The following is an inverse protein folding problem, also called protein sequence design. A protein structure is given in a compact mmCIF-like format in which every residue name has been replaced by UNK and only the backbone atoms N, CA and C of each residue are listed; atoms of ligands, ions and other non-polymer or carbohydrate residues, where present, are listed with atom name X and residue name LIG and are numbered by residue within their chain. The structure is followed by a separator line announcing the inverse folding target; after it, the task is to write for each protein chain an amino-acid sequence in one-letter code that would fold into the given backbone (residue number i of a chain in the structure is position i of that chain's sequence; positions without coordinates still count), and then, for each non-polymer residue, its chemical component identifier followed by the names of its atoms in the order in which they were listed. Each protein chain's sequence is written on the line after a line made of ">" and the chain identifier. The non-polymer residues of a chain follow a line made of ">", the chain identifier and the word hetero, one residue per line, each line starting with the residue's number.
data_IF_827271917188
#
_entry.id   IF_827271917188
#
_cell.length_a   1.000
_cell.length_b   1.000
_cell.length_c   1.000
_cell.angle_alpha   90.00
_cell.angle_beta   90.00
_cell.angle_gamma   90.00
#
_symmetry.space_group_name_H-M   'P 1'
#
loop_
_entity.id
_entity.type
_entity.pdbx_description
1 polymer ?
#
# COMPACT_ATOMS: atom_id res chain seq x y z
N UNK A 1 5.10 10.44 -23.42
CA UNK A 1 5.36 9.09 -22.82
C UNK A 1 6.11 9.70 -22.10
N UNK A 2 5.25 8.29 -20.58
CA UNK A 2 6.30 8.64 -19.19
C UNK A 2 7.85 7.97 -19.47
N UNK A 3 8.33 8.54 -18.75
CA UNK A 3 10.09 8.62 -18.84
C UNK A 3 10.18 7.38 -17.94
N UNK A 4 10.76 6.18 -18.59
CA UNK A 4 10.96 5.06 -18.12
C UNK A 4 12.60 4.80 -17.18
N UNK A 5 12.35 4.72 -16.26
CA UNK A 5 13.94 4.37 -15.56
C UNK A 5 14.28 3.35 -15.06
N UNK A 6 15.60 2.72 -15.27
CA UNK A 6 15.70 1.26 -15.09
C UNK A 6 17.31 1.49 -13.59
N UNK A 7 16.77 1.69 -12.12
CA UNK A 7 17.61 1.82 -11.18
C UNK A 7 18.25 0.39 -10.89
N UNK A 8 19.95 0.63 -11.16
CA UNK A 8 20.86 -0.73 -10.58
C UNK A 8 22.10 -0.94 -9.34
N UNK A 9 22.38 -1.16 -8.97
CA UNK A 9 23.32 -1.52 -7.73
C UNK A 9 24.45 -1.88 -8.11
N UNK A 10 25.09 -1.33 -8.09
CA UNK A 10 26.86 -1.76 -8.35
C UNK A 10 27.40 -2.25 -7.03
N UNK A 11 27.82 -3.17 -6.77
CA UNK A 11 28.71 -3.39 -5.20
C UNK A 11 30.37 -3.53 -5.78
N UNK A 12 30.75 -4.15 -5.02
CA UNK A 12 32.33 -5.00 -4.54
C UNK A 12 32.20 -6.45 -5.17
N UNK A 13 33.21 -6.48 -6.25
CA UNK A 13 33.51 -8.03 -7.09
C UNK A 13 34.02 -8.81 -5.74
N UNK A 14 34.21 -10.01 -5.60
CA UNK A 14 34.83 -10.25 -4.51
C UNK A 14 36.52 -11.59 -4.87
N UNK A 15 35.78 -11.90 -6.69
CA UNK A 15 36.63 -12.91 -7.13
C UNK A 15 37.86 -12.48 -7.60
N UNK A 16 37.98 -11.02 -8.42
CA UNK A 16 39.10 -10.99 -9.08
C UNK A 16 38.50 -9.67 -9.15
N UNK A 17 40.54 -9.08 -8.94
CA UNK A 17 40.57 -7.35 -9.08
C UNK A 17 40.47 -7.25 -10.38
N UNK A 18 40.74 -8.04 -11.70
CA UNK A 18 41.18 -7.96 -13.09
C UNK A 18 39.50 -8.25 -13.50
N UNK A 19 38.41 -9.41 -13.36
CA UNK A 19 37.41 -9.68 -14.22
C UNK A 19 36.10 -9.15 -13.08
N UNK A 20 36.25 -8.44 -12.00
CA UNK A 20 34.90 -8.26 -11.15
C UNK A 20 34.44 -9.46 -10.90
N UNK A 21 32.49 -9.49 -11.42
CA UNK A 21 31.92 -10.71 -10.71
C UNK A 21 32.21 -11.49 -11.78
N UNK A 22 31.72 -12.58 -11.13
CA UNK A 22 31.71 -14.26 -11.73
C UNK A 22 30.45 -13.51 -13.02
N UNK A 23 31.33 -14.25 -14.16
CA UNK A 23 30.63 -14.09 -15.87
C UNK A 23 29.51 -15.47 -15.54
N UNK A 24 28.51 -14.65 -16.01
CA UNK A 24 27.13 -15.97 -15.67
C UNK A 24 26.51 -15.58 -17.38
N UNK A 25 25.80 -16.56 -17.67
CA UNK A 25 24.88 -17.19 -18.54
C UNK A 25 23.41 -16.40 -17.81
N UNK A 26 22.43 -15.62 -18.32
CA UNK A 26 21.04 -15.32 -17.36
C UNK A 26 19.76 -15.47 -18.68
N UNK A 27 18.96 -16.05 -17.74
CA UNK A 27 17.72 -16.58 -18.48
C UNK A 27 16.67 -15.48 -17.93
N UNK A 28 16.06 -14.70 -18.49
CA UNK A 28 14.81 -13.79 -18.20
C UNK A 28 13.32 -14.53 -18.37
N UNK A 29 12.74 -14.20 -17.20
CA UNK A 29 11.34 -15.17 -17.79
C UNK A 29 11.10 -14.80 -18.98
N UNK A 30 10.26 -16.13 -19.31
CA UNK A 30 9.54 -16.14 -20.45
C UNK A 30 10.37 -16.01 -21.66
N UNK A 31 11.98 -16.22 -21.65
CA UNK A 31 12.81 -16.36 -22.67
C UNK A 31 12.90 -18.22 -22.79
N UNK A 32 13.70 -19.01 -23.92
CA UNK A 32 14.28 -20.60 -23.98
C UNK A 32 15.90 -20.22 -23.99
N UNK A 33 16.16 -19.53 -24.78
CA UNK A 33 17.20 -18.99 -24.36
C UNK A 33 18.14 -18.19 -23.87
N UNK A 34 18.80 -18.47 -22.62
CA UNK A 34 19.92 -17.73 -21.70
C UNK A 34 20.83 -16.84 -22.60
N UNK A 35 21.10 -15.57 -22.43
CA UNK A 35 21.84 -14.59 -22.90
C UNK A 35 22.90 -14.84 -22.88
N UNK A 36 23.84 -14.18 -23.77
CA UNK A 36 25.76 -14.55 -23.94
C UNK A 36 25.84 -13.75 -21.92
N UNK A 37 27.16 -14.59 -21.71
CA UNK A 37 27.55 -14.56 -20.98
C UNK A 37 28.42 -13.11 -19.94
N UNK A 38 27.77 -12.91 -18.95
CA UNK A 38 28.15 -11.53 -18.72
C UNK A 38 28.22 -11.40 -17.05
N UNK A 39 29.16 -10.19 -16.77
CA UNK A 39 29.29 -9.85 -15.19
C UNK A 39 28.61 -9.21 -14.82
N UNK A 40 27.43 -8.13 -15.47
CA UNK A 40 26.65 -7.23 -15.27
C UNK A 40 25.01 -7.11 -15.56
N UNK A 41 24.49 -8.05 -14.55
CA UNK A 41 22.55 -8.10 -14.60
C UNK A 41 22.58 -6.77 -14.90
N UNK A 42 22.81 -5.37 -14.34
CA UNK A 42 21.90 -4.45 -14.84
C UNK A 42 21.77 -3.70 -16.34
N UNK A 43 23.30 -3.83 -16.96
CA UNK A 43 23.49 -3.71 -18.61
C UNK A 43 22.81 -4.71 -19.26
N UNK A 44 22.18 -5.98 -19.32
CA UNK A 44 21.14 -7.37 -19.72
C UNK A 44 19.98 -6.48 -19.44
N UNK A 45 19.58 -6.11 -18.25
CA UNK A 45 18.42 -6.21 -18.05
C UNK A 45 17.90 -4.42 -18.66
N UNK A 46 18.97 -3.45 -18.65
CA UNK A 46 18.89 -2.54 -19.58
C UNK A 46 18.20 -2.81 -21.23
N UNK A 47 19.02 -3.77 -21.95
CA UNK A 47 18.81 -4.14 -22.76
C UNK A 47 17.30 -5.55 -22.95
N UNK A 48 16.98 -6.22 -22.08
CA UNK A 48 15.62 -6.59 -22.18
C UNK A 48 14.63 -5.32 -21.81
N UNK A 49 14.93 -4.41 -20.98
CA UNK A 49 13.31 -3.30 -20.61
C UNK A 49 13.48 -2.51 -21.15
N UNK A 50 14.83 -1.97 -22.46
CA UNK A 50 14.76 -0.87 -23.27
C UNK A 50 14.72 0.57 -22.10
N UNK A 51 15.11 1.04 -20.84
CA UNK A 51 14.86 2.42 -20.35
C UNK A 51 15.18 3.37 -21.15
N UNK A 52 14.23 4.65 -20.42
CA UNK A 52 15.02 6.14 -21.50
C UNK A 52 15.94 6.16 -20.51
N UNK A 53 16.58 6.05 -19.53
CA UNK A 53 17.11 6.31 -18.29
C UNK A 53 18.04 4.89 -17.66
N UNK A 54 19.40 4.75 -17.87
CA UNK A 54 19.78 4.09 -16.59
C UNK A 54 20.78 4.32 -16.02
N UNK A 55 20.39 4.35 -14.51
CA UNK A 55 20.66 4.86 -13.11
C UNK A 55 21.47 3.72 -12.45
N UNK A 56 23.00 4.10 -12.13
CA UNK A 56 23.49 3.17 -12.01
C UNK A 56 24.58 3.62 -10.44
N UNK A 57 23.99 2.98 -9.62
CA UNK A 57 24.10 3.16 -7.81
C UNK A 57 25.75 2.07 -7.34
N UNK A 58 26.15 3.17 -7.11
CA UNK A 58 27.60 2.02 -6.05
C UNK A 58 28.08 3.14 -4.82
N UNK A 59 28.91 2.69 -4.11
CA UNK A 59 29.46 3.32 -3.23
C UNK A 59 31.15 3.66 -3.50
N UNK A 60 31.72 4.17 -3.13
CA UNK A 60 32.69 4.73 -3.04
C UNK A 60 33.61 3.52 -3.86
N UNK A 61 33.49 2.22 -2.88
CA UNK A 61 34.15 1.05 -3.38
C UNK A 61 33.62 0.14 -4.20
N UNK A 62 33.06 0.67 -4.88
CA UNK A 62 32.07 -0.22 -6.15
C UNK A 62 33.01 -0.20 -6.79
N UNK A 63 32.62 -1.20 -8.56
CA UNK A 63 33.69 -1.92 -9.44
C UNK A 63 33.63 -0.81 -10.57
N UNK A 64 33.80 0.40 -10.15
CA UNK A 64 33.59 1.53 -10.97
C UNK A 64 34.65 1.26 -12.77
N UNK A 65 35.55 0.64 -12.29
CA UNK A 65 36.54 0.60 -13.59
C UNK A 65 36.38 -0.60 -14.33
N UNK A 66 35.71 -1.43 -13.29
CA UNK A 66 35.63 -2.83 -14.09
C UNK A 66 34.36 -2.30 -14.52
N UNK A 67 33.68 -1.92 -14.45
CA UNK A 67 32.10 -1.60 -15.43
C UNK A 67 32.39 -0.55 -16.59
N UNK A 68 33.43 0.46 -16.12
CA UNK A 68 34.30 1.06 -17.33
C UNK A 68 35.18 0.40 -18.46
N UNK A 69 35.69 -0.68 -17.90
CA UNK A 69 36.79 -1.56 -19.01
C UNK A 69 35.68 -2.53 -19.25
N UNK A 70 34.72 -3.02 -18.76
CA UNK A 70 33.66 -4.05 -19.87
C UNK A 70 32.79 -2.86 -21.03
N UNK A 71 32.80 -1.76 -20.48
CA UNK A 71 32.18 -0.86 -21.80
C UNK A 71 32.90 -0.10 -22.55
N UNK A 72 33.96 0.33 -22.23
CA UNK A 72 34.63 0.94 -23.04
C UNK A 72 35.51 0.11 -24.18
N UNK A 73 36.18 0.68 -25.64
CA UNK A 73 36.33 0.18 -26.26
C UNK A 73 38.16 0.00 -26.01
N UNK A 74 38.86 -1.18 -26.37
CA UNK A 74 40.34 -1.46 -26.26
C UNK A 74 41.36 -0.21 -26.63
N UNK A 75 41.81 0.16 -25.25
CA UNK A 75 42.37 1.81 -25.71
C UNK A 75 41.77 3.19 -25.36
N UNK A 76 40.29 3.23 -25.40
CA UNK A 76 40.16 4.22 -24.62
C UNK A 76 40.01 4.28 -23.28
N UNK A 77 40.46 5.95 -22.85
CA UNK A 77 40.39 6.27 -21.72
C UNK A 77 41.09 5.62 -20.14
N UNK A 78 42.49 4.48 -21.07
CA UNK A 78 43.03 3.87 -19.98
C UNK A 78 43.42 4.83 -18.52
N UNK A 79 44.11 5.91 -18.49
CA UNK A 79 44.56 6.41 -17.47
C UNK A 79 43.15 6.53 -16.89
N UNK A 80 41.74 7.14 -17.31
CA UNK A 80 40.87 7.48 -15.98
C UNK A 80 40.41 6.39 -15.27
N UNK A 81 40.76 5.12 -16.45
CA UNK A 81 40.44 4.07 -15.82
C UNK A 81 41.15 3.46 -14.58
N UNK A 82 42.46 3.27 -14.56
CA UNK A 82 43.48 2.93 -13.84
C UNK A 82 43.46 4.20 -12.77
N UNK A 83 43.15 5.49 -12.51
CA UNK A 83 42.83 6.30 -11.41
C UNK A 83 41.47 6.01 -11.08
N UNK A 84 40.50 5.66 -11.15
CA UNK A 84 39.09 4.65 -10.84
C UNK A 84 39.47 3.51 -10.05
N UNK A 85 40.07 2.67 -10.77
CA UNK A 85 40.64 1.75 -10.13
C UNK A 85 41.39 1.64 -8.55
N UNK A 86 42.12 2.53 -8.67
CA UNK A 86 43.08 3.55 -7.48
C UNK A 86 42.11 3.62 -6.46
N UNK A 87 41.44 4.74 -6.93
CA UNK A 87 40.14 5.61 -5.79
C UNK A 87 39.50 4.57 -5.35
N UNK A 88 38.93 3.89 -6.28
CA UNK A 88 37.74 2.39 -5.51
C UNK A 88 38.56 1.50 -4.38
N UNK A 89 39.91 1.17 -4.25
CA UNK A 89 40.71 0.17 -3.46
C UNK A 89 40.77 1.05 -2.46
N UNK A 90 40.94 2.47 -2.22
CA UNK A 90 40.41 3.40 -0.87
C UNK A 90 39.16 3.54 -0.84
N UNK A 91 38.12 3.56 -1.43
CA UNK A 91 36.86 4.19 -1.40
C UNK A 91 37.14 5.38 -1.46
N UNK A 92 37.98 6.13 -2.25
CA UNK A 92 37.45 7.43 -2.19
C UNK A 92 37.26 8.16 -3.40
N UNK A 93 36.93 7.13 -4.28
CA UNK A 93 35.59 7.71 -5.82
C UNK A 93 34.63 8.99 -5.43
N UNK A 94 34.69 9.80 -6.11
CA UNK A 94 33.93 10.95 -5.95
C UNK A 94 32.91 11.49 -7.04
N UNK A 95 31.46 11.58 -6.99
CA UNK A 95 31.03 11.67 -7.74
C UNK A 95 31.32 12.31 -9.16
N UNK A 96 32.33 13.90 -8.74
CA UNK A 96 32.73 14.84 -10.08
C UNK A 96 33.41 13.38 -10.92
N UNK A 97 34.17 12.45 -10.49
CA UNK A 97 34.92 11.59 -11.47
C UNK A 97 33.82 10.52 -11.71
N UNK A 98 33.16 10.33 -11.48
CA UNK A 98 31.57 9.46 -12.29
C UNK A 98 31.03 10.53 -13.12
N UNK A 99 30.74 11.60 -12.85
CA UNK A 99 30.03 12.40 -13.82
C UNK A 99 30.73 12.40 -14.91
N UNK A 100 32.01 12.53 -15.25
CA UNK A 100 32.87 12.69 -16.61
C UNK A 100 32.92 11.34 -17.29
N UNK A 101 32.14 10.02 -16.48
CA UNK A 101 32.17 8.80 -17.27
C UNK A 101 30.84 9.16 -18.12
N UNK A 102 29.94 10.33 -18.06
CA UNK A 102 28.46 9.75 -18.46
C UNK A 102 28.40 9.47 -19.78
N UNK A 103 29.30 10.32 -20.44
CA UNK A 103 29.08 10.31 -21.92
C UNK A 103 29.56 8.96 -22.65
N UNK A 104 30.95 8.27 -21.84
CA UNK A 104 31.45 7.06 -22.47
C UNK A 104 30.25 6.24 -21.89
N UNK A 105 29.95 5.67 -20.78
CA UNK A 105 29.14 4.75 -20.16
C UNK A 105 27.52 5.05 -21.11
N UNK A 106 27.38 5.97 -21.75
CA UNK A 106 26.10 6.30 -22.53
C UNK A 106 26.05 5.92 -24.08
N UNK A 107 27.56 6.33 -24.23
CA UNK A 107 27.71 6.03 -25.96
C UNK A 107 28.02 4.67 -26.03
N UNK A 108 28.68 3.59 -24.76
CA UNK A 108 29.05 2.09 -25.23
C UNK A 108 27.34 1.84 -24.69
N UNK A 109 26.82 1.95 -23.93
CA UNK A 109 25.36 1.42 -23.84
C UNK A 109 23.99 1.25 -24.73
N UNK A 110 24.19 2.81 -25.51
CA UNK A 110 23.08 3.41 -26.10
C UNK A 110 21.69 3.78 -25.02
N UNK A 111 21.93 4.27 -23.78
CA UNK A 111 21.33 4.86 -22.80
C UNK A 111 21.73 6.07 -22.45
N UNK A 112 20.48 6.56 -22.19
CA UNK A 112 21.09 8.06 -21.07
C UNK A 112 21.48 7.51 -19.92
N UNK A 113 23.05 7.23 -19.61
CA UNK A 113 23.36 6.77 -18.33
C UNK A 113 23.74 7.96 -17.10
N UNK A 114 22.83 7.70 -15.86
CA UNK A 114 23.58 8.27 -14.65
C UNK A 114 24.43 7.63 -13.60
N UNK A 115 25.72 7.65 -13.81
CA UNK A 115 26.41 6.94 -12.46
C UNK A 115 26.40 8.19 -11.27
N UNK A 116 25.95 7.27 -10.20
CA UNK A 116 25.20 7.75 -8.81
C UNK A 116 26.05 7.16 -7.76
N UNK A 117 26.99 8.22 -6.75
CA UNK A 117 27.37 7.69 -5.44
C UNK A 117 26.20 7.68 -4.42
N UNK A 118 26.39 6.84 -4.04
CA UNK A 118 25.28 6.18 -2.69
C UNK A 118 26.74 6.33 -1.25
N UNK A 119 26.16 5.99 -0.09
CA UNK A 119 26.82 5.82 0.85
C UNK A 119 26.78 4.44 1.15
N UNK A 120 27.39 3.24 1.96
CA UNK A 120 27.29 2.75 2.34
C UNK A 120 26.45 2.06 3.55
N UNK A 121 25.74 3.18 3.65
CA UNK A 121 24.47 2.68 4.55
C UNK A 121 24.42 2.33 5.81
N UNK A 122 25.87 2.26 6.63
CA UNK A 122 26.20 2.33 7.74
C UNK A 122 25.16 2.29 8.90
N UNK A 123 24.50 3.55 8.82
CA UNK A 123 23.65 4.04 9.71
C UNK A 123 22.08 4.43 9.51
N UNK A 124 21.11 4.98 10.14
CA UNK A 124 20.11 5.44 9.61
C UNK A 124 20.28 6.98 8.61
N UNK A 125 21.00 7.79 8.79
CA UNK A 125 21.13 8.85 8.15
C UNK A 125 21.92 8.50 6.69
N UNK A 126 22.84 7.26 6.77
CA UNK A 126 23.47 6.73 5.66
C UNK A 126 22.20 6.55 4.72
N UNK A 127 21.51 5.33 5.18
CA UNK A 127 20.23 4.70 4.67
C UNK A 127 19.31 5.43 3.90
N UNK A 128 19.21 7.11 4.66
CA UNK A 128 17.57 8.33 4.26
C UNK A 128 18.43 8.98 3.26
N UNK A 129 20.05 8.87 2.86
CA UNK A 129 20.75 9.59 2.09
C UNK A 129 20.51 8.67 0.97
N UNK A 130 20.54 7.43 1.02
CA UNK A 130 20.49 6.58 -0.32
C UNK A 130 19.11 6.64 -0.93
N UNK A 131 18.23 6.82 0.18
CA UNK A 131 16.52 6.92 -0.41
C UNK A 131 16.48 8.35 -0.91
N UNK A 132 17.03 9.46 -0.46
CA UNK A 132 16.86 10.77 -1.45
C UNK A 132 17.76 10.50 -2.59
N UNK A 133 19.08 9.73 -2.50
CA UNK A 133 19.59 10.35 -4.08
C UNK A 133 19.10 8.96 -5.02
N UNK A 134 17.86 7.80 -4.57
CA UNK A 134 17.29 7.25 -5.54
C UNK A 134 16.05 8.36 -6.47
N UNK A 135 15.33 9.01 -4.83
CA UNK A 135 14.26 10.31 -5.58
C UNK A 135 14.64 11.01 -6.37
N UNK A 136 15.73 11.44 -6.48
CA UNK A 136 15.96 12.84 -6.99
C UNK A 136 16.76 11.99 -8.60
N UNK A 137 17.13 10.72 -8.57
CA UNK A 137 17.45 10.05 -10.06
C UNK A 137 16.16 9.94 -10.81
N UNK A 138 15.01 9.64 -9.95
CA UNK A 138 13.94 9.35 -10.67
C UNK A 138 12.51 9.94 -10.48
N UNK A 139 12.69 11.42 -10.67
CA UNK A 139 11.73 12.64 -10.75
C UNK A 139 10.46 12.25 -11.05
N UNK A 140 10.21 12.29 -12.09
CA UNK A 140 8.98 11.18 -12.89
C UNK A 140 8.48 9.99 -13.78
N UNK A 141 7.87 9.59 -13.47
CA UNK A 141 6.99 8.96 -14.62
C UNK A 141 7.22 7.31 -14.02
N UNK A 142 8.16 6.04 -14.60
CA UNK A 142 7.88 4.51 -14.41
C UNK A 142 8.95 4.41 -13.91
N UNK A 143 9.42 3.50 -12.81
CA UNK A 143 10.95 2.75 -12.88
C UNK A 143 10.67 1.46 -12.55
N UNK A 144 11.94 0.66 -12.59
CA UNK A 144 12.44 -0.62 -12.49
C UNK A 144 13.55 -1.11 -11.47
N UNK A 145 13.84 -1.70 -10.43
CA UNK A 145 14.92 -1.79 -10.05
C UNK A 145 15.77 -3.17 -10.01
N UNK A 146 17.05 -3.39 -10.40
CA UNK A 146 18.06 -4.57 -10.38
C UNK A 146 18.28 -4.40 -9.03
N UNK A 147 18.30 -5.42 -7.93
CA UNK A 147 18.63 -5.75 -6.64
C UNK A 147 19.61 -6.95 -6.44
N UNK A 148 20.22 -7.20 -7.39
CA UNK A 148 21.24 -7.97 -7.75
C UNK A 148 23.02 -8.29 -6.91
N UNK A 149 23.02 -6.65 -7.21
CA UNK A 149 24.70 -6.67 -7.02
C UNK A 149 24.72 -5.64 -5.70
N UNK A 150 25.64 -4.96 -4.87
CA UNK A 150 25.72 -4.50 -3.75
C UNK A 150 25.80 -5.56 -1.91
N UNK A 151 25.87 -4.68 -1.10
CA UNK A 151 25.82 -5.28 -0.11
C UNK A 151 23.92 -5.56 0.18
N UNK A 152 23.68 -7.02 0.57
CA UNK A 152 22.82 -7.65 0.79
C UNK A 152 21.41 -6.60 2.07
N UNK A 153 22.05 -5.67 2.44
CA UNK A 153 21.17 -4.90 2.77
C UNK A 153 20.86 -3.41 1.86
N UNK A 154 21.09 -3.26 0.74
CA UNK A 154 21.00 -2.18 -0.44
C UNK A 154 19.63 -3.26 -1.39
N UNK A 155 19.78 -4.36 -1.40
CA UNK A 155 18.96 -5.04 -2.17
C UNK A 155 17.41 -4.54 -1.46
N UNK A 156 17.51 -4.44 0.02
CA UNK A 156 16.28 -3.84 0.91
C UNK A 156 15.82 -2.76 0.96
N UNK A 157 17.19 -2.13 0.92
CA UNK A 157 17.15 -0.36 0.53
C UNK A 157 15.93 -0.32 -1.18
N UNK A 158 17.06 -1.18 -1.57
CA UNK A 158 15.89 -0.83 -3.51
C UNK A 158 14.39 -1.53 -3.00
N UNK A 159 14.29 -2.08 -2.39
CA UNK A 159 12.85 -2.65 -2.24
C UNK A 159 12.20 -1.91 -1.59
N UNK A 160 12.58 -1.26 -0.74
CA UNK A 160 11.86 0.50 0.00
C UNK A 160 11.97 1.52 -0.99
N UNK A 161 12.78 1.27 -1.69
CA UNK A 161 13.06 2.71 -2.48
C UNK A 161 11.50 2.45 -3.43
N UNK A 162 11.18 1.24 -3.64
CA UNK A 162 10.16 1.20 -4.41
C UNK A 162 8.93 2.04 -4.20
N UNK A 163 8.41 1.16 -2.99
CA UNK A 163 7.71 1.51 -2.03
C UNK A 163 7.66 2.98 -2.12
N UNK A 164 8.51 3.67 -1.69
CA UNK A 164 8.74 5.03 -1.50
C UNK A 164 8.15 5.97 -2.72
N UNK A 165 9.16 5.59 -3.84
CA UNK A 165 8.40 6.05 -4.50
C UNK A 165 7.25 6.09 -5.48
N UNK A 166 6.72 4.90 -5.06
CA UNK A 166 4.76 5.12 -5.15
C UNK A 166 4.69 6.00 -4.21
N UNK A 167 5.11 6.53 -3.19
CA UNK A 167 3.97 7.36 -1.96
C UNK A 167 4.37 8.42 -2.40
N UNK A 168 5.53 8.91 -2.18
CA UNK A 168 6.21 9.73 -1.86
C UNK A 168 6.33 11.01 -3.51
N UNK A 169 6.44 10.10 -4.73
CA UNK A 169 6.49 10.67 -5.81
C UNK A 169 5.77 10.48 -6.50
N UNK A 170 4.53 9.50 -6.05
CA UNK A 170 3.71 9.24 -7.30
C UNK A 170 3.71 8.36 -8.78
N UNK A 171 5.04 7.88 -8.22
CA UNK A 171 5.50 7.19 -9.63
C UNK A 171 4.81 5.56 -9.97
N UNK A 172 5.35 5.33 -11.22
CA UNK A 172 4.69 4.08 -11.30
C UNK A 172 6.05 2.83 -10.84
N UNK A 173 6.07 2.44 -9.79
CA UNK A 173 6.82 1.08 -10.24
C UNK A 173 6.60 0.50 -10.74
N UNK A 174 7.51 -0.05 -11.65
CA UNK A 174 7.05 -1.53 -13.04
C UNK A 174 7.09 -2.77 -12.31
N UNK A 175 8.83 -3.12 -12.14
CA UNK A 175 8.92 -4.12 -11.42
C UNK A 175 10.14 -4.48 -10.59
N UNK A 176 10.47 -5.45 -9.64
CA UNK A 176 12.08 -5.60 -9.05
C UNK A 176 12.55 -6.59 -10.27
N UNK A 177 13.77 -6.83 -10.18
CA UNK A 177 14.46 -7.60 -10.79
C UNK A 177 15.64 -8.45 -10.08
N UNK A 178 15.78 -9.93 -9.66
CA UNK A 178 17.11 -10.05 -8.88
C UNK A 178 17.60 -11.15 -9.82
N UNK A 179 18.89 -11.85 -10.35
CA UNK A 179 20.05 -12.16 -10.82
C UNK A 179 20.13 -13.27 -9.40
N UNK A 180 19.53 -14.93 -10.02
CA UNK A 180 19.89 -15.64 -8.43
C UNK A 180 20.99 -16.39 -8.60
N UNK A 181 22.34 -15.91 -8.45
CA UNK A 181 23.27 -16.59 -9.01
C UNK A 181 23.47 -18.01 -8.34
N UNK A 182 22.71 -18.16 -7.28
CA UNK A 182 22.52 -19.54 -5.80
C UNK A 182 21.89 -20.40 -6.90
N UNK A 183 21.05 -20.28 -7.87
CA UNK A 183 20.11 -20.41 -8.42
C UNK A 183 20.09 -21.20 -9.86
N UNK A 184 21.54 -21.06 -10.03
CA UNK A 184 21.95 -21.67 -10.82
C UNK A 184 22.11 -23.40 -11.42
N UNK A 185 21.79 -23.24 -12.48
CA UNK A 185 21.79 -24.88 -12.62
C UNK A 185 21.73 -25.09 -14.54
N UNK A 186 22.28 -26.48 -14.63
CA UNK A 186 22.98 -26.57 -15.99
C UNK A 186 24.20 -25.39 -16.66
N UNK A 187 24.29 -24.26 -15.26
CA UNK A 187 25.60 -23.63 -16.30
C UNK A 187 24.57 -22.42 -16.65
N UNK A 188 23.32 -22.21 -16.55
CA UNK A 188 22.22 -21.46 -16.72
C UNK A 188 21.42 -20.26 -15.26
N UNK A 189 21.95 -19.02 -15.07
CA UNK A 189 21.20 -18.55 -13.92
C UNK A 189 20.00 -17.97 -14.13
N UNK A 190 18.91 -18.22 -13.57
CA UNK A 190 17.33 -17.23 -13.79
C UNK A 190 17.51 -16.27 -13.28
N UNK A 191 16.94 -15.47 -13.96
CA UNK A 191 16.48 -14.10 -13.59
C UNK A 191 15.15 -13.69 -13.15
N UNK A 192 14.65 -13.36 -11.73
CA UNK A 192 13.24 -13.61 -10.71
C UNK A 192 12.67 -11.98 -11.56
N UNK A 193 11.40 -12.09 -11.40
CA UNK A 193 10.98 -11.06 -11.27
C UNK A 193 10.12 -11.14 -9.60
N UNK A 194 10.00 -10.31 -8.56
CA UNK A 194 9.74 -10.17 -7.17
C UNK A 194 8.57 -9.68 -7.16
N UNK A 195 7.69 -9.67 -8.36
CA UNK A 195 6.51 -8.83 -8.54
C UNK A 195 5.48 -9.12 -7.43
N UNK A 196 5.38 -10.28 -6.97
CA UNK A 196 4.90 -10.65 -5.91
C UNK A 196 5.23 -10.08 -4.96
N UNK A 197 6.11 -9.91 -4.19
CA UNK A 197 6.39 -9.23 -2.83
C UNK A 197 5.92 -8.20 -3.06
N UNK A 198 5.68 -7.16 -4.22
CA UNK A 198 5.25 -5.95 -4.39
C UNK A 198 3.62 -6.34 -4.55
N UNK A 199 2.88 -6.91 -4.62
CA UNK A 199 1.31 -7.31 -4.88
C UNK A 199 1.26 -7.11 -3.06
N UNK A 200 2.32 -7.80 -2.40
CA UNK A 200 1.77 -8.58 -1.33
C UNK A 200 2.21 -7.14 -0.08
N UNK A 201 3.00 -6.34 -0.70
CA UNK A 201 2.65 -5.06 -0.10
C UNK A 201 1.75 -3.86 0.00
N UNK A 202 1.50 -3.89 -1.19
CA UNK A 202 0.51 -3.01 -2.21
C UNK A 202 -1.17 -3.67 -0.96
N UNK A 203 -0.91 -4.64 -0.85
CA UNK A 203 -2.05 -5.49 -0.30
C UNK A 203 -1.98 -5.15 1.31
N UNK A 204 -1.18 -5.19 2.09
CA UNK A 204 -0.92 -4.61 3.46
C UNK A 204 -1.33 -2.88 3.01
N UNK A 205 -1.02 -2.09 2.51
CA UNK A 205 -1.63 -1.28 2.55
C UNK A 205 -2.21 -0.41 2.60
N UNK A 206 -3.16 -1.47 1.23
CA UNK A 206 -4.87 -1.24 1.46
C UNK A 206 -5.41 -2.04 2.52
N UNK A 207 -5.21 -2.86 3.48
CA UNK A 207 -5.61 -3.19 4.51
C UNK A 207 -5.47 -2.18 5.31
N UNK A 208 -4.15 -1.61 5.50
CA UNK A 208 -4.44 -0.32 6.51
C UNK A 208 -4.82 0.63 5.95
N UNK A 209 -5.29 1.12 4.84
CA UNK A 209 -6.43 2.31 4.69
C UNK A 209 -7.71 1.63 4.66
N UNK A 210 -8.12 0.18 5.06
CA UNK A 210 -9.32 0.13 5.04
C UNK A 210 -9.30 -0.27 6.43
N UNK A 211 -8.47 -0.23 7.43
CA UNK A 211 -8.29 -0.71 8.74
C UNK A 211 -8.67 0.76 9.50
N UNK A 212 -8.65 1.63 8.83
CA UNK A 212 -8.40 3.18 9.34
C UNK A 212 -9.79 3.95 8.53
N UNK A 213 -10.16 3.43 7.92
CA UNK A 213 -11.49 4.30 7.08
C UNK A 213 -12.81 3.72 7.04
N UNK A 214 -12.69 2.09 6.84
CA UNK A 214 -13.67 1.55 6.48
C UNK A 214 -13.97 1.10 5.23
N UNK A 215 -13.27 2.14 3.84
CA UNK A 215 -13.40 1.93 2.69
C UNK A 215 -13.04 0.50 2.13
N UNK A 216 -13.65 -0.32 1.81
CA UNK A 216 -13.03 -1.61 1.09
C UNK A 216 -12.82 -1.41 -0.35
N UNK A 217 -13.11 -0.02 -1.21
CA UNK A 217 -13.25 -0.26 -2.31
C UNK A 217 -12.20 0.29 -2.62
N UNK A 218 -10.39 0.23 -1.83
CA UNK A 218 -9.48 0.12 -2.25
C UNK A 218 -8.72 -0.89 -2.96
N UNK A 219 -9.64 -2.18 -2.16
CA UNK A 219 -9.23 -3.52 -2.82
C UNK A 219 -9.49 -3.61 -4.01
N UNK A 220 -10.62 -2.95 -4.74
CA UNK A 220 -10.54 -3.07 -6.19
C UNK A 220 -9.85 -3.13 -7.32
N UNK A 221 -8.84 -2.70 -7.11
CA UNK A 221 -7.98 -2.74 -8.17
C UNK A 221 -6.46 -3.77 -7.85
N UNK A 222 -6.84 -4.10 -6.68
CA UNK A 222 -5.77 -5.24 -6.67
C UNK A 222 -6.64 -6.48 -6.63
N UNK A 223 -7.89 -6.68 -6.18
CA UNK A 223 -8.79 -8.03 -7.06
C UNK A 223 -8.42 -8.16 -8.32
N UNK A 224 -8.64 -7.02 -9.19
CA UNK A 224 -8.73 -6.97 -10.58
C UNK A 224 -7.49 -7.59 -10.95
N UNK A 225 -5.93 -7.30 -10.42
CA UNK A 225 -4.81 -7.69 -10.65
C UNK A 225 -4.11 -8.74 -10.31
N UNK A 226 -5.19 -9.24 -9.15
CA UNK A 226 -5.25 -10.91 -8.82
C UNK A 226 -6.33 -11.94 -9.58
N UNK A 227 -6.92 -11.36 -10.53
CA UNK A 227 -7.59 -12.21 -11.62
C UNK A 227 -9.34 -12.31 -11.13
N UNK A 228 -10.09 -11.22 -9.82
CA UNK A 228 -11.38 -11.36 -10.09
C UNK A 228 -11.91 -10.34 -10.88
N UNK A 229 -12.57 -10.87 -11.48
CA UNK A 229 -13.64 -10.09 -12.71
C UNK A 229 -13.99 -8.55 -12.24
N UNK A 230 -13.81 -8.10 -12.89
CA UNK A 230 -14.13 -6.33 -12.96
C UNK A 230 -15.35 -6.34 -12.24
N UNK A 231 -16.85 -6.55 -12.54
CA UNK A 231 -17.65 -6.53 -12.78
C UNK A 231 -17.93 -6.52 -10.92
N UNK A 232 -16.92 -7.66 -11.06
CA UNK A 232 -17.01 -8.17 -9.10
C UNK A 232 -16.30 -8.19 -8.39
N UNK A 233 -15.15 -6.90 -8.57
CA UNK A 233 -14.24 -6.42 -7.81
C UNK A 233 -14.90 -5.09 -7.82
N UNK A 234 -15.73 -4.12 -8.57
CA UNK A 234 -16.15 -3.26 -8.78
C UNK A 234 -17.03 -2.93 -7.56
N UNK A 235 -18.05 -4.14 -7.40
CA UNK A 235 -18.81 -4.35 -6.31
C UNK A 235 -18.36 -4.12 -4.54
N UNK A 236 -16.90 -3.90 -4.66
CA UNK A 236 -16.75 -3.53 -3.34
C UNK A 236 -16.38 -1.93 -3.33
N UNK A 237 -15.96 -1.41 -4.15
CA UNK A 237 -16.29 0.09 -4.22
C UNK A 237 -17.49 0.85 -4.17
N UNK A 238 -18.18 -0.09 -5.06
CA UNK A 238 -19.90 0.66 -5.08
C UNK A 238 -20.61 0.34 -3.39
N UNK A 239 -20.41 -0.95 -3.17
CA UNK A 239 -20.63 -1.14 -1.74
C UNK A 239 -19.73 -0.20 -0.78
N UNK A 240 -18.60 0.42 -0.87
CA UNK A 240 -17.88 1.53 0.18
C UNK A 240 -18.73 2.88 -0.33
N UNK A 241 -19.34 3.22 -1.33
CA UNK A 241 -20.07 4.29 -1.95
C UNK A 241 -21.25 4.35 -1.15
N UNK A 242 -22.42 3.30 -1.15
CA UNK A 242 -22.81 2.92 -0.52
C UNK A 242 -23.40 3.50 1.00
N UNK A 243 -22.40 3.06 1.63
CA UNK A 243 -21.90 2.68 2.85
C UNK A 243 -21.84 4.29 3.61
N UNK A 244 -21.14 4.88 3.07
CA UNK A 244 -20.94 6.11 3.36
C UNK A 244 -22.08 7.04 3.13
N UNK A 245 -23.01 6.81 2.43
CA UNK A 245 -23.97 7.74 2.48
C UNK A 245 -25.59 6.87 3.09
N UNK A 246 -25.38 5.90 4.55
CA UNK A 246 -25.85 5.52 5.03
C UNK A 246 -26.70 4.36 3.95
N UNK A 247 -26.52 4.12 3.18
CA UNK A 247 -27.38 2.97 2.03
C UNK A 247 -27.42 1.74 2.70
N UNK A 248 -27.15 1.10 3.31
CA UNK A 248 -26.77 0.16 4.20
C UNK A 248 -27.30 -1.34 3.47
N UNK A 249 -28.66 -1.12 3.07
CA UNK A 249 -29.31 -2.13 1.81
C UNK A 249 -28.43 -2.36 0.20
N UNK A 250 -28.29 -1.16 0.12
CA UNK A 250 -27.89 -1.50 -1.25
C UNK A 250 -25.95 -1.83 -0.82
N UNK A 251 -25.61 -1.55 -0.15
CA UNK A 251 -24.26 -1.86 0.12
C UNK A 251 -24.06 -3.28 0.55
N UNK A 252 -24.85 -4.41 1.54
CA UNK A 252 -25.23 -5.05 2.14
C UNK A 252 -25.26 -6.10 0.70
N UNK A 253 -26.39 -5.84 -0.98
CA UNK A 253 -25.83 -6.37 -1.89
C UNK A 253 -25.11 -6.50 -2.49
N UNK A 254 -24.55 -5.57 -2.68
CA UNK A 254 -23.69 -5.20 -3.57
C UNK A 254 -21.52 -6.34 -3.08
N UNK A 255 -21.67 -5.89 -1.69
CA UNK A 255 -20.96 -7.11 -0.70
C UNK A 255 -21.68 -8.55 -0.84
N UNK A 256 -22.64 -8.55 -1.03
CA UNK A 256 -23.11 -10.03 -1.32
C UNK A 256 -22.93 -10.94 -2.71
N UNK A 257 -22.75 -10.15 -3.32
CA UNK A 257 -22.28 -10.58 -5.16
C UNK A 257 -20.45 -10.37 -5.25
N UNK A 258 -19.95 -9.59 -4.07
CA UNK A 258 -18.59 -9.81 -4.18
C UNK A 258 -18.53 -11.46 -3.63
N UNK A 259 -19.13 -11.77 -2.28
CA UNK A 259 -18.83 -13.07 -1.54
C UNK A 259 -18.66 -14.12 -2.12
N UNK A 260 -19.28 -14.19 -3.61
CA UNK A 260 -19.10 -15.47 -4.58
C UNK A 260 -17.80 -16.03 -4.67
N UNK A 261 -16.72 -14.66 -4.93
CA UNK A 261 -15.12 -14.41 -5.32
C UNK A 261 -14.89 -14.61 -4.02
N UNK A 262 -15.19 -14.91 -2.54
CA UNK A 262 -14.17 -14.73 -1.92
C UNK A 262 -13.37 -16.02 -1.23
N UNK A 263 -13.97 -17.12 -1.93
CA UNK A 263 -13.21 -18.45 -1.33
C UNK A 263 -12.05 -18.81 -2.68
N UNK A 264 -12.42 -18.28 -4.04
CA UNK A 264 -11.61 -18.46 -5.24
C UNK A 264 -10.55 -17.70 -4.84
N UNK A 265 -10.32 -16.45 -4.29
CA UNK A 265 -8.96 -15.47 -4.34
C UNK A 265 -8.03 -16.40 -4.18
N UNK A 266 -6.92 -15.62 -5.06
CA UNK A 266 -5.55 -16.62 -5.34
C UNK A 266 -4.23 -15.55 -4.73
N UNK A 267 -3.41 -15.92 -5.38
CA UNK A 267 -2.33 -14.89 -5.22
C UNK A 267 -1.68 -13.83 -4.13
N UNK A 268 -1.89 -12.74 -3.99
CA UNK A 268 -1.80 -11.76 -3.33
C UNK A 268 -2.91 -11.86 -2.14
N UNK A 269 -4.17 -11.54 -3.13
CA UNK A 269 -5.63 -11.43 -2.62
C UNK A 269 -5.63 -12.54 -1.10
N UNK A 270 -5.57 -14.09 -1.71
CA UNK A 270 -5.53 -15.17 -1.08
C UNK A 270 -4.78 -15.47 0.53
N UNK A 271 -3.34 -14.37 0.35
CA UNK A 271 -3.18 -13.94 2.12
C UNK A 271 -4.32 -13.47 2.54
N UNK A 272 -4.67 -12.54 2.23
CA UNK A 272 -5.49 -11.54 3.06
C UNK A 272 -6.90 -12.05 3.17
N UNK A 273 -7.31 -13.27 2.20
CA UNK A 273 -9.09 -13.71 2.28
C UNK A 273 -9.67 -13.53 3.96
N UNK A 274 -8.97 -14.38 4.65
CA UNK A 274 -9.52 -14.36 6.14
C UNK A 274 -9.80 -13.10 7.02
N UNK A 275 -9.28 -12.47 6.48
CA UNK A 275 -9.50 -10.77 7.04
C UNK A 275 -10.42 -10.30 6.29
N UNK A 276 -10.41 -10.02 4.81
CA UNK A 276 -11.86 -10.12 4.56
C UNK A 276 -13.15 -10.28 4.78
N UNK A 277 -13.12 -11.84 4.95
CA UNK A 277 -13.75 -12.08 5.67
C UNK A 277 -14.58 -11.98 6.72
N UNK A 278 -13.77 -11.52 7.99
CA UNK A 278 -13.59 -11.03 9.13
C UNK A 278 -14.30 -9.74 8.70
N UNK A 279 -14.19 -9.00 8.18
CA UNK A 279 -14.23 -7.21 8.00
C UNK A 279 -15.86 -6.99 7.24
N UNK A 280 -15.83 -8.20 6.53
CA UNK A 280 -17.80 -8.10 5.08
C UNK A 280 -18.59 -9.06 6.31
N UNK A 281 -18.23 -9.99 7.22
CA UNK A 281 -19.15 -10.55 8.11
C UNK A 281 -20.23 -10.10 8.12
N UNK A 282 -20.56 -8.64 8.12
CA UNK A 282 -22.07 -8.16 8.99
C UNK A 282 -23.02 -8.27 7.61
N UNK A 283 -22.99 -8.44 6.80
CA UNK A 283 -24.07 -8.43 5.73
C UNK A 283 -24.48 -9.69 6.30
N UNK A 284 -23.92 -10.63 6.71
CA UNK A 284 -24.95 -12.25 7.35
C UNK A 284 -25.89 -12.21 8.12
N UNK A 285 -26.46 -10.98 9.14
CA UNK A 285 -27.28 -10.70 10.21
C UNK A 285 -28.23 -10.41 9.32
N UNK A 286 -29.53 -10.97 10.66
CA UNK A 286 -30.61 -11.17 10.08
C UNK A 286 -31.24 -10.34 8.86
N UNK A 287 -31.28 -8.66 9.64
CA UNK A 287 -32.13 -7.87 9.31
C UNK A 287 -31.41 -6.53 9.50
N UNK A 288 -32.11 -5.72 8.84
CA UNK A 288 -31.45 -4.15 8.22
C UNK A 288 -31.31 -3.67 9.94
N UNK A 289 -31.73 -3.47 10.98
CA UNK A 289 -31.44 -3.46 12.21
C UNK A 289 -29.66 -3.81 12.84
N UNK A 290 -29.48 -5.17 12.43
CA UNK A 290 -28.32 -5.60 12.60
C UNK A 290 -27.40 -5.42 12.04
N UNK A 291 -27.89 -5.17 10.96
CA UNK A 291 -26.42 -4.53 9.89
C UNK A 291 -25.96 -2.94 10.41
N UNK A 292 -27.08 -2.14 10.49
CA UNK A 292 -26.67 -0.89 10.99
C UNK A 292 -26.35 -1.11 12.25
N UNK A 293 -26.61 -2.07 13.05
CA UNK A 293 -26.11 -2.25 14.87
C UNK A 293 -24.72 -2.52 14.74
N UNK A 294 -24.24 -3.26 13.58
CA UNK A 294 -22.80 -4.39 13.51
C UNK A 294 -21.89 -3.33 12.77
N UNK A 295 -22.45 -2.39 12.17
CA UNK A 295 -21.71 -0.72 11.33
C UNK A 295 -21.05 0.15 12.29
N UNK A 296 -22.56 0.70 13.38
CA UNK A 296 -22.33 1.14 14.15
C UNK A 296 -20.82 0.93 14.98
N UNK A 297 -20.92 -0.33 15.81
CA UNK A 297 -20.05 -0.77 16.27
C UNK A 297 -18.44 -0.84 15.84
N UNK A 298 -18.72 -1.28 14.70
CA UNK A 298 -17.10 -1.66 13.71
C UNK A 298 -16.91 0.11 13.24
N UNK A 299 -17.49 1.12 13.46
CA UNK A 299 -17.23 2.98 12.99
C UNK A 299 -16.61 2.98 14.49
N UNK A 300 -17.42 2.68 15.31
CA UNK A 300 -16.83 3.50 17.05
C UNK A 300 -15.69 2.65 17.58
N UNK A 301 -15.25 1.13 16.99
CA UNK A 301 -13.74 0.81 17.23
C UNK A 301 -13.09 1.29 16.47
N UNK A 302 -13.25 2.15 15.58
CA UNK A 302 -11.83 2.78 14.29
C UNK A 302 -11.81 4.40 14.94
N UNK A 303 -12.65 4.44 16.05
CA UNK A 303 -13.37 6.31 16.13
C UNK A 303 -13.39 7.30 14.95
N UNK A 304 -14.33 6.27 13.92
CA UNK A 304 -15.39 7.33 13.56
C UNK A 304 -16.79 7.58 14.22
N UNK A 305 -16.73 8.63 15.29
CA UNK A 305 -17.56 8.69 16.24
C UNK A 305 -18.90 9.09 14.78
N UNK A 306 -18.97 10.08 13.81
CA UNK A 306 -20.39 10.50 13.21
C UNK A 306 -21.12 8.91 12.49
N UNK A 307 -20.02 8.26 11.70
CA UNK A 307 -20.77 7.22 11.53
C UNK A 307 -21.22 6.31 12.24
N UNK A 308 -20.49 6.17 13.87
CA UNK A 308 -20.95 5.23 14.88
C UNK A 308 -22.23 6.03 15.63
N UNK A 309 -22.13 7.54 15.43
CA UNK A 309 -23.54 7.53 16.48
C UNK A 309 -24.53 7.79 15.38
N UNK A 310 -24.63 7.87 13.85
CA UNK A 310 -26.07 7.86 13.09
C UNK A 310 -26.38 6.56 12.64
N UNK A 311 -25.20 5.71 12.30
CA UNK A 311 -25.63 4.13 12.69
C UNK A 311 -26.38 3.58 13.46
N UNK A 312 -25.74 3.94 14.77
CA UNK A 312 -26.44 3.40 16.26
C UNK A 312 -28.02 4.29 16.00
N UNK A 313 -28.32 5.42 15.86
CA UNK A 313 -29.32 5.79 15.50
C UNK A 313 -30.29 5.08 14.92
N UNK A 314 -30.00 4.97 13.85
CA UNK A 314 -30.86 4.30 12.79
C UNK A 314 -30.93 3.34 12.80
N UNK A 315 -30.17 1.89 13.20
CA UNK A 315 -30.31 0.78 14.21
C UNK A 315 -31.08 0.79 15.69
N UNK A 316 -31.43 1.92 16.02
CA UNK A 316 -32.46 1.73 17.23
C UNK A 316 -33.92 2.23 16.23
N UNK A 317 -34.23 3.49 15.75
CA UNK A 317 -35.30 3.61 15.22
C UNK A 317 -35.80 2.33 14.02
N UNK A 318 -34.70 1.80 13.07
CA UNK A 318 -35.24 0.68 13.03
C UNK A 318 -35.30 -0.74 13.52
N UNK A 319 -34.38 -1.32 14.70
CA UNK A 319 -35.25 -1.86 15.44
C UNK A 319 -36.49 -2.34 16.50
N UNK A 320 -36.94 -0.39 16.88
CA UNK A 320 -38.08 0.20 16.59
C UNK A 320 -39.60 -0.54 15.97
N UNK A 321 -38.82 0.00 14.87
CA UNK A 321 -40.06 -0.34 14.09
C UNK A 321 -40.73 -1.59 13.67
N UNK A 322 -39.63 -2.60 12.95
CA UNK A 322 -39.54 -4.21 13.19
C UNK A 322 -40.52 -5.00 14.39
N UNK A 323 -39.74 -4.21 15.70
CA UNK A 323 -40.81 -5.05 16.98
C UNK A 323 -41.99 -4.69 17.18
N UNK A 324 -42.51 -3.67 16.23
CA UNK A 324 -43.93 -3.14 15.56
C UNK A 324 -44.14 -3.38 14.92
N UNK A 325 -43.86 -4.49 13.68
CA UNK A 325 -44.00 -4.56 12.66
C UNK A 325 -44.70 -3.71 11.69
N UNK A 326 -43.55 -2.97 11.85
CA UNK A 326 -43.62 -1.23 11.42
C UNK A 326 -42.53 -2.07 9.89
N UNK A 327 -42.79 -1.13 8.73
CA UNK A 327 -41.31 -0.64 7.57
C UNK A 327 -40.17 0.01 7.99
N UNK A 328 -39.16 -0.10 8.01
CA UNK A 328 -38.36 0.63 8.66
C UNK A 328 -38.19 1.85 7.24
N UNK A 329 -38.23 1.27 5.89
CA UNK A 329 -38.22 2.38 4.61
C UNK A 329 -39.60 3.04 4.34
N UNK A 330 -40.36 2.73 5.48
CA UNK A 330 -41.46 3.83 4.86
C UNK A 330 -41.79 4.65 5.53
N UNK A 331 -41.49 6.35 5.53
CA UNK A 331 -40.72 7.40 6.19
C UNK A 331 -42.21 7.78 6.98
N UNK A 332 -43.30 7.76 6.80
CA UNK A 332 -44.46 7.96 8.02
C UNK A 332 -44.67 7.18 9.25
N UNK A 333 -44.45 5.58 8.76
CA UNK A 333 -44.45 4.74 9.71
C UNK A 333 -43.13 4.83 10.66
N UNK A 334 -41.64 4.77 9.71
CA UNK A 334 -40.86 5.22 10.79
C UNK A 334 -41.05 6.38 11.58
N UNK A 335 -41.58 7.09 11.06
CA UNK A 335 -41.79 8.63 12.14
C UNK A 335 -43.06 8.76 13.43
N UNK A 336 -43.76 8.17 12.60
CA UNK A 336 -45.02 7.40 13.88
C UNK A 336 -43.85 6.51 15.04
N UNK A 337 -43.51 5.67 14.65
CA UNK A 337 -42.56 5.11 15.64
C UNK A 337 -41.83 5.43 16.70
N UNK A 338 -40.81 6.51 16.03
CA UNK A 338 -40.34 7.83 17.03
C UNK A 338 -40.71 8.19 18.10
N UNK A 339 -41.78 8.87 17.21
CA UNK A 339 -42.92 9.58 18.20
C UNK A 339 -42.99 8.90 19.00
N UNK A 340 -43.88 7.61 18.74
CA UNK A 340 -44.63 7.29 20.36
C UNK A 340 -43.18 6.25 20.67
N UNK A 341 -42.56 6.18 20.86
CA UNK A 341 -41.12 5.25 21.28
C UNK A 341 -40.67 6.19 22.36
N UNK A 342 -40.69 7.55 21.81
CA UNK A 342 -40.35 8.99 22.33
C UNK A 342 -41.36 9.57 23.84
N UNK A 343 -42.60 9.20 22.85
CA UNK A 343 -43.61 8.82 24.61
C UNK A 343 -43.30 7.97 25.47
N UNK A 344 -43.18 6.89 25.12
CA UNK A 344 -43.49 6.16 25.92
C UNK A 344 -41.87 6.19 26.53
N UNK A 345 -40.77 6.27 26.21
CA UNK A 345 -39.98 7.08 27.43
C UNK A 345 -40.10 8.08 28.47
N UNK A 346 -40.92 9.09 27.82
CA UNK A 346 -41.55 10.11 28.79
C UNK A 346 -42.03 9.58 29.45
N UNK A 347 -43.26 8.38 29.44
CA UNK A 347 -43.95 7.85 30.30
C UNK A 347 -43.29 7.00 31.36
N UNK A 348 -41.75 6.76 31.28
CA UNK A 348 -41.41 5.45 32.13
C UNK A 348 -41.68 4.64 32.03
N UNK A 349 -41.77 4.41 30.47
CA UNK A 349 -41.95 2.44 30.45
C UNK A 349 -41.06 1.75 30.47
N UNK A 350 -39.49 2.52 30.58
CA UNK A 350 -38.33 1.52 30.33
C UNK A 350 -37.40 2.11 31.32
N UNK A 351 -36.49 1.31 31.87
CA UNK A 351 -35.25 1.62 32.69
C UNK A 351 -34.47 3.08 32.41
N UNK A 352 -34.34 3.62 33.19
CA UNK A 352 -33.97 4.96 33.25
C UNK A 352 -32.52 4.80 32.33
N UNK A 353 -31.66 4.11 32.89
CA UNK A 353 -30.42 3.66 31.89
C UNK A 353 -30.34 3.71 30.26
N UNK A 354 -31.49 2.97 29.63
CA UNK A 354 -32.27 3.25 28.47
C UNK A 354 -32.61 4.72 27.88
N UNK A 355 -33.26 5.56 28.85
CA UNK A 355 -33.97 6.67 28.45
C UNK A 355 -32.89 7.33 28.40
N UNK A 356 -32.13 7.24 29.81
CA UNK A 356 -30.73 8.77 29.28
C UNK A 356 -30.10 7.88 27.90
N UNK A 357 -30.02 6.87 27.63
CA UNK A 357 -28.69 6.44 26.42
C UNK A 357 -29.65 6.70 24.91
N UNK A 358 -31.05 7.27 25.08
CA UNK A 358 -31.23 7.68 24.15
C UNK A 358 -31.64 9.14 23.46
N UNK A 359 -31.48 9.72 24.75
CA UNK A 359 -31.29 11.01 24.44
C UNK A 359 -29.87 11.66 24.48
N UNK A 360 -29.07 10.79 24.99
CA UNK A 360 -27.41 11.16 25.00
C UNK A 360 -27.37 10.69 23.59
N UNK A 361 -27.49 9.58 23.18
CA UNK A 361 -27.19 9.30 21.56
C UNK A 361 -27.80 10.17 20.69
N UNK A 362 -28.64 10.57 20.83
CA UNK A 362 -29.47 11.58 20.33
C UNK A 362 -28.97 12.76 19.60
N UNK A 363 -28.83 13.76 21.16
CA UNK A 363 -27.63 14.82 21.15
C UNK A 363 -26.65 14.75 20.64
N UNK A 364 -26.03 13.67 20.87
CA UNK A 364 -24.42 13.25 20.35
C UNK A 364 -24.67 13.31 18.94
N UNK A 365 -25.43 12.47 18.37
CA UNK A 365 -26.20 12.61 16.75
C UNK A 365 -25.80 13.46 16.27
N UNK A 366 -26.76 14.72 16.61
CA UNK A 366 -27.09 16.04 16.17
C UNK A 366 -25.71 17.02 16.54
N UNK A 367 -25.24 16.96 17.15
CA UNK A 367 -24.06 17.80 17.45
C UNK A 367 -23.27 16.94 16.61
N UNK A 368 -22.16 16.05 16.73
CA UNK A 368 -21.52 15.76 15.55
C UNK A 368 -22.04 15.88 13.86
N UNK A 369 -23.27 15.14 13.75
CA UNK A 369 -23.53 15.56 12.20
C UNK A 369 -23.67 16.95 11.54
N UNK A 370 -24.08 18.15 12.64
CA UNK A 370 -24.56 19.37 12.36
C UNK A 370 -23.42 20.49 13.14
N UNK A 371 -22.14 19.94 13.49
CA UNK A 371 -21.08 20.74 14.58
C UNK A 371 -21.77 21.93 15.59
N UNK A 372 -23.12 21.36 15.80
CA UNK A 372 -23.57 22.33 16.84
C UNK A 372 -23.45 22.07 18.62
N UNK A 373 -23.69 22.95 19.32
CA UNK A 373 -23.82 22.76 20.65
C UNK A 373 -24.48 21.80 20.98
N UNK A 374 -24.46 20.41 21.85
CA UNK A 374 -25.57 19.56 22.52
C UNK A 374 -25.96 20.32 23.74
N UNK A 375 -27.29 19.83 23.33
CA UNK A 375 -28.55 20.37 24.57
C UNK A 375 -28.16 19.77 25.87
N UNK A 376 -27.52 18.89 25.87
CA UNK A 376 -27.21 18.18 27.55
C UNK A 376 -25.71 18.72 27.94
N UNK A 377 -25.63 18.97 29.12
CA UNK A 377 -24.16 19.43 29.93
C UNK A 377 -23.04 18.03 30.36
N UNK A 378 -23.32 16.73 30.16
CA UNK A 378 -22.81 16.14 30.22
C UNK A 378 -22.21 16.16 28.77
N UNK A 379 -22.79 15.58 27.81
CA UNK A 379 -22.51 15.77 26.57
C UNK A 379 -21.47 16.71 25.97
N UNK A 380 -21.66 18.39 25.97
CA UNK A 380 -21.24 19.19 25.76
C UNK A 380 -19.56 19.22 26.56
N UNK A 381 -19.35 18.56 27.77
CA UNK A 381 -18.07 18.30 28.54
C UNK A 381 -17.35 17.46 27.91
N UNK A 382 -18.06 16.12 27.06
CA UNK A 382 -17.92 15.25 26.60
C UNK A 382 -16.80 15.83 25.17
N UNK A 383 -17.40 16.61 24.55
CA UNK A 383 -17.09 16.81 23.18
C UNK A 383 -16.18 17.89 23.45
N UNK A 384 -16.21 18.83 24.30
CA UNK A 384 -15.10 20.08 24.40
C UNK A 384 -13.49 19.28 25.40
N UNK A 385 -14.05 18.14 25.76
CA UNK A 385 -12.80 16.94 26.29
C UNK A 385 -11.80 16.81 25.24
N UNK A 386 -10.19 16.82 25.15
CA UNK A 386 -9.63 16.44 23.74
C UNK A 386 -9.52 14.86 24.19
N UNK A 387 -9.49 14.30 25.07
CA UNK A 387 -9.75 12.39 25.30
C UNK A 387 -10.80 11.85 24.28
N UNK A 388 -10.11 11.37 23.14
CA UNK A 388 -11.19 10.66 22.11
C UNK A 388 -12.04 9.26 22.85
N UNK A 389 -11.43 8.67 23.98
CA UNK A 389 -11.90 7.59 24.68
C UNK A 389 -12.50 7.86 25.67
N UNK A 390 -13.00 9.15 25.71
CA UNK A 390 -14.19 9.55 26.70
C UNK A 390 -15.58 9.27 25.78
N UNK A 391 -15.70 9.79 24.54
CA UNK A 391 -16.52 9.99 23.64
C UNK A 391 -16.84 8.75 23.20
N UNK A 392 -15.94 7.88 22.77
CA UNK A 392 -15.91 6.17 22.62
C UNK A 392 -16.80 6.04 23.46
N UNK A 393 -16.40 5.55 24.87
CA UNK A 393 -16.90 4.93 25.66
C UNK A 393 -18.53 5.55 25.79
N UNK A 394 -18.74 6.76 25.55
CA UNK A 394 -20.17 7.42 26.22
C UNK A 394 -21.02 6.53 24.75
N UNK A 395 -20.92 6.67 23.74
CA UNK A 395 -20.94 6.16 22.14
C UNK A 395 -21.52 4.70 22.68
N UNK A 396 -20.62 4.27 23.21
CA UNK A 396 -20.26 2.80 23.14
C UNK A 396 -21.59 2.30 24.50
N UNK A 397 -21.45 3.26 25.15
CA UNK A 397 -22.13 2.91 26.69
C UNK A 397 -23.96 3.10 26.30
N UNK A 398 -24.14 3.67 24.74
CA UNK A 398 -25.49 4.65 24.72
C UNK A 398 -26.15 3.09 23.59
N UNK A 399 -25.11 2.59 22.63
CA UNK A 399 -25.61 1.72 21.94
C UNK A 399 -25.53 0.34 22.64
N UNK A 400 -24.72 -0.56 23.20
CA UNK A 400 -25.06 -1.53 24.61
C UNK A 400 -26.62 -0.77 25.25
N UNK A 401 -27.00 -0.57 25.27
CA UNK A 401 -28.15 0.03 26.60
C UNK A 401 -29.29 0.42 25.44
N UNK A 402 -29.35 0.55 24.13
CA UNK A 402 -30.44 0.50 23.04
C UNK A 402 -30.49 -0.64 22.70
N UNK A 403 -29.30 -1.30 21.97
CA UNK A 403 -29.31 -2.17 20.76
C UNK A 403 -28.90 -3.59 21.60
N UNK A 404 -28.27 -3.76 22.63
CA UNK A 404 -28.03 -4.82 23.00
C UNK A 404 -29.09 -5.83 23.62
#
# INVERSE_FOLDING_TARGET
>A
MKNYTLVTFLGKGRENRETGYRKTRYRFPGEVEPRPETAFLGLELAKYLKPDVLVILGTSGSQWGVLMENLALEGQEEEKRICLMDAEATATVEQQTLDGLTDVLSGATGYNVMPMLIPFGKNAEEQYNILDTVADAVPNGAVSFDVTHGFRHLGMVGFLSAFMLERVRNLAVRDLWYGALDMTENGVTPVLKLDGLTHVQRWVSALDRFDATGDYGVFEPLLIEDGVAEDKAKCLKEAAFFERNFNVSDAKRKIHTFLSELESLSGASGLFRKKLRERLVWVKESDLGEHQRKLAFQYLNRGDFVRAAVLGWEATITRQCLLRDKSPDEFPARKETQEKFESELKEQKYEQRKVEAYWDLKDLRNALAHGGEPSCKHIRQILKDPNPERLHREIETCLQRLLN
#
